data_IF_890458667020
#
_entry.id   IF_890458667020
#
_cell.length_a   1.000
_cell.length_b   1.000
_cell.length_c   1.000
_cell.angle_alpha   90.00
_cell.angle_beta   90.00
_cell.angle_gamma   90.00
#
_symmetry.space_group_name_H-M   'P 1'
#
loop_
_entity.id
_entity.type
_entity.pdbx_description
1 polymer ?
#
# COMPACT_ATOMS: atom_id res chain seq x y z
N UNK A 1 26.19 -14.83 -11.33
CA UNK A 1 26.01 -16.11 -11.21
C UNK A 1 24.75 -16.47 -10.20
N UNK A 2 24.23 -15.86 -9.93
CA UNK A 2 23.12 -16.37 -8.84
C UNK A 2 21.77 -16.23 -9.53
N UNK A 3 21.56 -15.48 -11.24
CA UNK A 3 20.46 -15.57 -12.13
C UNK A 3 20.21 -16.56 -12.63
N UNK A 4 20.94 -17.75 -12.49
CA UNK A 4 21.40 -19.49 -12.92
C UNK A 4 20.48 -19.98 -12.17
N UNK A 5 20.10 -19.79 -11.04
CA UNK A 5 19.41 -20.82 -9.90
C UNK A 5 17.76 -19.87 -10.04
N UNK A 6 17.10 -19.09 -10.57
CA UNK A 6 16.72 -18.24 -10.22
C UNK A 6 15.47 -18.36 -11.94
N UNK A 7 15.82 -19.23 -12.75
CA UNK A 7 14.67 -19.26 -14.14
C UNK A 7 14.07 -20.44 -13.78
N UNK A 8 12.76 -20.13 -14.36
CA UNK A 8 11.67 -20.68 -14.17
C UNK A 8 11.74 -21.95 -14.89
N UNK A 9 11.21 -22.98 -13.71
CA UNK A 9 11.64 -24.30 -13.77
C UNK A 9 10.24 -25.05 -14.42
N UNK A 10 10.20 -25.69 -15.17
CA UNK A 10 8.62 -26.69 -15.65
C UNK A 10 9.28 -28.00 -15.53
N UNK A 11 8.11 -28.91 -15.79
CA UNK A 11 8.06 -30.03 -15.79
C UNK A 11 8.07 -30.95 -14.64
N UNK A 12 8.37 -32.22 -14.26
CA UNK A 12 8.27 -32.67 -13.34
C UNK A 12 8.76 -32.10 -12.00
N UNK A 13 9.83 -31.18 -12.43
CA UNK A 13 11.26 -31.04 -11.64
C UNK A 13 10.38 -29.73 -10.77
N UNK A 14 9.11 -29.37 -11.62
CA UNK A 14 8.56 -27.82 -10.99
C UNK A 14 7.92 -28.54 -9.36
N UNK A 15 7.05 -29.59 -9.60
CA UNK A 15 6.55 -30.41 -8.44
C UNK A 15 7.65 -30.87 -7.88
N UNK A 16 9.17 -31.42 -7.80
CA UNK A 16 9.51 -31.39 -6.96
C UNK A 16 10.34 -29.85 -6.21
N UNK A 17 10.32 -29.18 -6.65
CA UNK A 17 10.65 -27.60 -6.22
C UNK A 17 9.28 -27.36 -4.96
N UNK A 18 8.02 -27.76 -5.50
CA UNK A 18 7.06 -27.12 -4.98
C UNK A 18 6.67 -28.21 -3.79
N UNK A 19 7.22 -29.43 -3.46
CA UNK A 19 7.09 -30.19 -2.46
C UNK A 19 8.60 -30.18 -1.60
N UNK A 20 9.47 -29.34 -2.38
CA UNK A 20 10.74 -29.35 -1.39
C UNK A 20 10.13 -27.97 -0.51
N UNK A 21 9.89 -27.01 -0.98
CA UNK A 21 9.14 -25.52 -0.66
C UNK A 21 8.41 -25.97 0.48
N UNK A 22 7.50 -27.23 0.73
CA UNK A 22 6.24 -27.30 1.23
C UNK A 22 7.09 -27.69 2.57
N UNK A 23 7.97 -28.90 2.22
CA UNK A 23 8.93 -29.30 3.42
C UNK A 23 9.57 -28.44 4.22
N UNK A 24 10.07 -27.57 3.65
CA UNK A 24 10.83 -26.48 3.91
C UNK A 24 10.31 -25.53 5.05
N UNK A 25 8.75 -24.87 4.43
CA UNK A 25 8.16 -24.25 5.00
C UNK A 25 7.23 -24.73 6.46
N UNK A 26 6.65 -26.31 6.32
CA UNK A 26 6.63 -27.03 7.63
C UNK A 26 8.04 -27.44 8.36
N UNK A 27 9.09 -27.15 7.60
CA UNK A 27 10.29 -27.29 8.93
C UNK A 27 10.37 -26.11 9.83
N UNK A 28 10.29 -25.21 8.50
CA UNK A 28 10.74 -23.63 9.50
C UNK A 28 9.61 -23.70 9.96
N UNK A 29 8.20 -23.70 9.95
CA UNK A 29 7.00 -23.57 11.01
C UNK A 29 7.34 -24.18 12.29
N UNK A 30 8.13 -25.84 11.79
CA UNK A 30 8.06 -26.59 13.20
C UNK A 30 9.40 -25.76 14.04
N UNK A 31 10.38 -25.19 13.39
CA UNK A 31 11.84 -24.68 13.58
C UNK A 31 10.74 -23.20 14.51
N UNK A 32 10.10 -22.23 14.29
CA UNK A 32 9.58 -21.06 14.69
C UNK A 32 8.44 -21.51 15.70
N UNK A 33 7.84 -22.72 15.82
CA UNK A 33 6.76 -23.11 17.07
C UNK A 33 7.79 -23.42 18.33
N UNK A 34 9.35 -24.36 17.83
CA UNK A 34 9.60 -24.56 18.88
C UNK A 34 10.68 -23.84 19.47
N UNK A 35 10.89 -22.39 18.86
CA UNK A 35 11.69 -20.90 19.70
C UNK A 35 10.54 -20.55 20.63
N UNK A 36 12.04 -21.10 22.17
CA UNK A 36 11.38 -20.11 23.33
C UNK A 36 10.71 -19.17 23.05
N UNK A 37 9.77 -18.67 24.42
CA UNK A 37 8.65 -17.58 24.47
C UNK A 37 9.39 -16.25 24.53
N UNK A 38 10.82 -16.72 24.96
CA UNK A 38 11.94 -15.26 25.28
C UNK A 38 12.73 -14.79 23.94
N UNK A 39 12.55 -15.76 23.13
CA UNK A 39 13.37 -15.67 21.73
C UNK A 39 12.85 -15.29 20.43
N UNK A 40 11.29 -15.51 20.36
CA UNK A 40 10.35 -14.93 20.11
C UNK A 40 10.83 -13.86 19.29
N UNK A 41 10.58 -12.73 20.51
CA UNK A 41 10.39 -11.35 20.03
C UNK A 41 11.86 -10.95 19.58
N UNK A 42 13.39 -10.94 19.71
CA UNK A 42 14.35 -11.30 19.26
C UNK A 42 14.57 -11.62 17.74
N UNK A 43 14.16 -12.87 17.28
CA UNK A 43 14.35 -13.53 16.33
C UNK A 43 13.54 -12.46 15.44
N UNK A 44 11.90 -12.21 15.85
CA UNK A 44 10.91 -11.62 14.68
C UNK A 44 12.04 -10.25 14.17
N UNK A 45 12.48 -9.57 15.44
CA UNK A 45 12.99 -8.53 15.25
C UNK A 45 14.22 -8.14 14.54
N UNK A 46 15.58 -9.35 14.65
CA UNK A 46 16.04 -9.76 13.64
C UNK A 46 15.50 -10.09 12.50
N UNK A 47 14.71 -10.78 12.26
CA UNK A 47 14.09 -11.09 10.46
C UNK A 47 13.63 -10.09 9.90
N UNK A 48 12.97 -8.97 10.79
CA UNK A 48 12.31 -7.95 10.23
C UNK A 48 13.66 -6.89 9.73
N UNK A 49 14.43 -6.89 10.23
CA UNK A 49 15.57 -5.89 10.90
C UNK A 49 16.60 -5.96 9.11
N UNK A 50 17.04 -7.34 9.26
CA UNK A 50 17.68 -7.66 7.97
C UNK A 50 17.23 -7.86 6.77
N UNK A 51 15.80 -7.63 6.68
CA UNK A 51 14.75 -7.90 5.67
C UNK A 51 14.68 -5.93 5.18
N UNK A 52 14.43 -5.26 5.97
CA UNK A 52 14.88 -4.28 5.99
C UNK A 52 15.96 -3.30 5.31
N UNK A 53 17.17 -4.10 6.17
CA UNK A 53 18.07 -3.49 6.02
C UNK A 53 18.76 -3.64 4.22
N UNK A 54 18.60 -5.24 3.98
CA UNK A 54 18.54 -5.71 2.56
C UNK A 54 18.32 -5.00 1.51
N UNK A 55 16.95 -4.56 1.37
CA UNK A 55 16.87 -3.09 0.85
C UNK A 55 17.23 -1.80 1.23
N UNK A 56 17.83 -1.61 2.30
CA UNK A 56 18.02 0.03 2.09
C UNK A 56 19.62 -0.29 1.70
N UNK A 57 20.80 -1.35 1.67
CA UNK A 57 21.95 -1.08 1.48
C UNK A 57 21.73 -1.34 0.02
N UNK A 58 20.54 -2.38 -0.68
CA UNK A 58 20.48 -2.19 -2.09
C UNK A 58 20.04 -0.54 -2.50
N UNK A 59 19.74 -0.18 -2.05
CA UNK A 59 19.63 1.62 -2.55
C UNK A 59 20.63 2.50 -2.26
N UNK A 60 21.52 2.44 -0.98
CA UNK A 60 22.41 3.32 -0.69
C UNK A 60 24.13 3.05 -1.19
N UNK A 61 24.25 1.34 -1.58
CA UNK A 61 25.32 0.60 -1.98
C UNK A 61 25.40 1.13 -3.52
N UNK A 62 26.99 1.69 -3.88
CA UNK A 62 26.95 2.54 -5.17
C UNK A 62 26.64 1.39 -6.30
N UNK A 63 26.04 1.87 -7.00
CA UNK A 63 25.75 0.90 -8.29
C UNK A 63 26.90 0.89 -9.28
N UNK A 64 27.21 -0.25 -9.87
CA UNK A 64 28.70 -0.25 -11.12
C UNK A 64 28.15 0.29 -12.15
N UNK A 65 29.15 1.06 -12.56
CA UNK A 65 29.13 1.79 -13.33
C UNK A 65 28.79 0.69 -14.76
N UNK A 66 27.76 1.50 -15.88
CA UNK A 66 27.15 0.58 -17.36
C UNK A 66 28.24 -0.19 -17.87
N UNK A 67 28.31 -1.43 -17.56
CA UNK A 67 28.62 -2.16 -18.58
C UNK A 67 28.47 -1.77 -20.44
N UNK A 68 29.79 -2.06 -20.88
CA UNK A 68 29.80 -2.12 -21.82
C UNK A 68 28.45 -2.72 -23.04
N UNK A 69 27.62 -3.44 -22.54
CA UNK A 69 26.77 -3.90 -23.18
C UNK A 69 25.48 -2.92 -22.73
N UNK A 70 25.31 -1.66 -22.14
CA UNK A 70 24.70 -1.00 -22.39
C UNK A 70 23.43 -1.55 -21.21
N UNK A 71 23.28 -2.27 -20.45
CA UNK A 71 22.28 -2.74 -19.06
C UNK A 71 23.08 -1.86 -18.12
N UNK A 72 22.07 -1.62 -17.30
CA UNK A 72 22.63 -0.40 -15.69
C UNK A 72 22.93 -1.85 -14.98
N UNK A 73 24.24 -2.03 -14.37
CA UNK A 73 24.31 -3.31 -13.53
C UNK A 73 24.07 -2.43 -11.85
N UNK A 74 23.26 -3.21 -11.61
CA UNK A 74 23.03 -2.75 -10.00
C UNK A 74 24.14 -3.04 -9.55
N UNK A 75 24.20 -3.00 -7.77
CA UNK A 75 25.38 -3.32 -6.91
C UNK A 75 24.99 -4.92 -6.98
N UNK A 76 25.91 -5.22 -5.99
CA UNK A 76 25.72 -7.18 -5.82
C UNK A 76 24.45 -7.56 -4.98
N UNK A 77 23.81 -6.62 -4.77
CA UNK A 77 22.35 -7.10 -4.23
C UNK A 77 20.69 -7.11 -4.90
N UNK A 78 21.44 -5.97 -5.43
CA UNK A 78 20.18 -6.03 -6.85
C UNK A 78 19.69 -7.51 -7.58
N UNK A 79 20.43 -8.24 -7.84
CA UNK A 79 20.05 -9.30 -9.03
C UNK A 79 19.56 -10.29 -7.75
N UNK A 80 19.39 -10.13 -6.71
CA UNK A 80 18.16 -11.18 -5.10
C UNK A 80 17.30 -10.00 -5.23
N UNK A 81 16.57 -8.75 -5.77
CA UNK A 81 16.10 -8.11 -5.38
C UNK A 81 14.43 -8.64 -6.04
N UNK A 82 15.07 -9.11 -7.51
CA UNK A 82 14.15 -10.14 -7.78
C UNK A 82 13.24 -10.84 -7.40
N UNK A 83 14.20 -12.00 -7.00
CA UNK A 83 13.25 -13.63 -6.33
C UNK A 83 12.91 -12.65 -4.73
N UNK A 84 13.48 -11.64 -4.15
CA UNK A 84 12.87 -11.37 -2.75
C UNK A 84 11.20 -10.89 -3.22
N UNK A 85 11.41 -9.54 -4.07
CA UNK A 85 10.37 -8.69 -4.72
C UNK A 85 8.83 -10.32 -5.09
N UNK A 86 9.18 -11.25 -5.97
CA UNK A 86 8.74 -12.17 -5.70
C UNK A 86 7.52 -12.98 -4.95
N UNK A 87 8.33 -12.61 -3.82
CA UNK A 87 7.83 -13.27 -2.52
C UNK A 87 6.69 -12.43 -1.77
N UNK A 88 6.57 -10.91 -2.65
CA UNK A 88 5.62 -9.86 -1.99
C UNK A 88 4.48 -9.92 -2.53
N UNK A 89 4.12 -10.73 -3.65
CA UNK A 89 2.63 -11.31 -4.11
C UNK A 89 2.37 -12.19 -3.04
N UNK A 90 3.07 -13.21 -3.03
CA UNK A 90 2.57 -14.75 -1.96
C UNK A 90 2.40 -14.09 -0.32
N UNK A 91 2.98 -13.02 0.23
CA UNK A 91 2.69 -12.54 1.26
C UNK A 91 1.32 -11.63 1.25
N UNK A 92 1.06 -11.60 0.09
CA UNK A 92 0.20 -10.19 -0.25
C UNK A 92 -1.58 -10.86 -0.03
N UNK A 93 -1.61 -12.15 -0.88
CA UNK A 93 -2.09 -12.81 -0.82
C UNK A 93 -2.72 -13.38 0.04
N UNK A 94 -1.50 -14.09 1.09
CA UNK A 94 -1.63 -14.51 2.35
C UNK A 94 -2.38 -13.96 3.32
N UNK A 95 -2.02 -12.50 3.14
CA UNK A 95 -2.60 -11.16 3.87
C UNK A 95 -4.01 -10.55 3.63
N UNK A 96 -4.30 -11.16 2.34
CA UNK A 96 -5.72 -11.12 1.78
C UNK A 96 -6.60 -12.34 2.43
N UNK A 97 -6.15 -13.03 2.61
CA UNK A 97 -6.90 -13.98 2.99
C UNK A 97 -7.39 -13.79 4.38
N UNK A 98 -6.18 -13.84 4.97
CA UNK A 98 -6.41 -13.45 6.42
C UNK A 98 -7.01 -12.22 6.53
N UNK A 99 -7.18 -11.44 6.27
CA UNK A 99 -7.87 -10.18 5.86
C UNK A 99 -9.54 -10.84 5.64
N UNK A 100 -10.10 -11.66 4.65
CA UNK A 100 -11.43 -12.20 4.65
C UNK A 100 -11.39 -13.20 6.04
N UNK A 101 -10.52 -13.69 6.70
CA UNK A 101 -10.94 -14.44 6.88
C UNK A 101 -11.30 -13.82 8.80
N UNK A 102 -10.86 -12.55 8.71
CA UNK A 102 -11.35 -11.27 10.25
C UNK A 102 -12.43 -10.97 9.87
N UNK A 103 -12.82 -10.17 8.44
CA UNK A 103 -13.97 -9.85 8.58
C UNK A 103 -15.28 -11.10 8.56
N UNK A 104 -15.10 -12.19 8.05
CA UNK A 104 -16.18 -13.33 8.18
C UNK A 104 -16.26 -13.62 9.52
N UNK A 105 -15.11 -13.66 10.22
CA UNK A 105 -15.49 -14.00 11.85
C UNK A 105 -16.28 -12.66 12.65
N UNK A 106 -15.58 -11.70 12.49
CA UNK A 106 -16.08 -10.62 12.73
C UNK A 106 -17.44 -9.89 12.78
N UNK A 107 -18.21 -10.24 10.85
CA UNK A 107 -19.19 -9.95 11.12
C UNK A 107 -20.23 -11.52 11.51
N UNK A 108 -19.32 -12.36 10.85
CA UNK A 108 -20.37 -13.60 11.29
C UNK A 108 -20.40 -14.03 12.83
N UNK A 109 -20.00 -13.49 13.72
CA UNK A 109 -19.78 -13.23 15.13
C UNK A 109 -21.00 -12.01 15.56
N UNK A 110 -20.93 -11.49 15.02
CA UNK A 110 -22.16 -10.39 14.77
C UNK A 110 -23.25 -11.21 14.95
N UNK A 111 -23.50 -11.60 13.62
CA UNK A 111 -24.72 -11.97 13.47
C UNK A 111 -25.19 -13.30 14.23
N UNK A 112 -24.68 -14.40 14.41
CA UNK A 112 -24.85 -15.44 15.07
C UNK A 112 -24.85 -15.00 16.72
N UNK A 113 -23.99 -14.03 17.56
CA UNK A 113 -24.73 -13.54 18.63
C UNK A 113 -25.31 -12.73 18.66
N UNK A 114 -26.24 -12.24 17.79
CA UNK A 114 -27.75 -10.79 17.77
C UNK A 114 -26.38 -9.54 18.32
N UNK A 115 -25.23 -9.01 18.17
CA UNK A 115 -24.79 -8.28 19.09
C UNK A 115 -25.67 -6.78 18.07
N UNK A 116 -24.84 -6.21 19.01
CA UNK A 116 -25.43 -4.50 18.39
C UNK A 116 -24.59 -4.02 16.59
N UNK A 117 -25.42 -4.11 15.87
CA UNK A 117 -25.12 -3.37 14.44
C UNK A 117 -25.12 -5.18 13.52
N UNK A 118 -25.84 -5.74 14.13
CA UNK A 118 -25.90 -7.28 13.49
C UNK A 118 -26.53 -7.09 12.23
N UNK A 119 -27.43 -6.52 11.82
CA UNK A 119 -28.24 -5.91 11.20
C UNK A 119 -27.58 -5.52 9.76
N UNK A 120 -26.12 -4.40 9.80
CA UNK A 120 -25.43 -4.12 8.86
C UNK A 120 -24.42 -5.22 8.76
N UNK A 121 -23.73 -6.23 9.17
CA UNK A 121 -23.04 -7.32 9.21
C UNK A 121 -23.97 -7.82 8.13
N UNK A 122 -25.03 -8.62 8.59
CA UNK A 122 -25.83 -9.49 7.70
C UNK A 122 -25.81 -8.63 5.87
N UNK A 123 -26.37 -7.11 5.87
CA UNK A 123 -25.92 -6.26 4.34
C UNK A 123 -24.85 -6.81 4.21
N UNK A 124 -23.06 -6.59 4.59
CA UNK A 124 -22.45 -6.79 4.25
C UNK A 124 -22.23 -8.13 3.54
N UNK A 125 -22.69 -9.10 3.97
CA UNK A 125 -22.35 -10.33 3.66
C UNK A 125 -23.45 -10.84 2.26
N UNK A 126 -25.24 -10.11 2.29
CA UNK A 126 -25.51 -10.15 0.99
C UNK A 126 -24.99 -8.93 0.23
N UNK A 127 -24.31 -8.31 0.24
CA UNK A 127 -23.72 -7.36 -0.60
C UNK A 127 -22.58 -7.95 -1.69
N UNK A 128 -21.78 -8.43 -0.26
CA UNK A 128 -20.51 -9.68 -0.85
C UNK A 128 -20.94 -10.79 -1.89
N UNK A 129 -22.18 -11.13 -1.12
CA UNK A 129 -22.19 -12.01 -2.26
C UNK A 129 -22.76 -11.98 -3.95
N UNK A 130 -23.74 -11.17 -3.39
CA UNK A 130 -24.36 -10.72 -4.86
C UNK A 130 -23.84 -10.16 -5.84
N UNK A 131 -22.53 -9.14 -5.24
CA UNK A 131 -21.32 -8.79 -6.04
C UNK A 131 -20.21 -9.93 -6.77
N UNK A 132 -20.08 -10.85 -5.64
CA UNK A 132 -19.30 -11.72 -6.14
C UNK A 132 -19.93 -12.44 -7.33
N UNK A 133 -21.23 -13.23 -7.20
CA UNK A 133 -22.17 -13.70 -8.31
C UNK A 133 -22.23 -13.40 -9.39
N UNK A 134 -22.55 -12.17 -9.10
CA UNK A 134 -23.20 -11.17 -10.51
C UNK A 134 -21.78 -10.47 -11.51
N UNK A 135 -20.55 -10.51 -10.23
CA UNK A 135 -19.46 -10.45 -11.44
C UNK A 135 -19.05 -11.88 -12.05
N UNK A 136 -18.96 -12.79 -11.31
CA UNK A 136 -18.78 -14.02 -11.94
C UNK A 136 -19.82 -14.33 -13.04
N UNK A 137 -21.04 -14.57 -13.21
CA UNK A 137 -21.74 -14.58 -14.07
C UNK A 137 -21.72 -13.50 -15.48
N UNK A 138 -21.41 -12.33 -14.83
CA UNK A 138 -21.08 -11.44 -16.08
C UNK A 138 -19.54 -11.57 -17.05
N UNK A 139 -18.81 -12.76 -16.51
CA UNK A 139 -17.66 -13.06 -16.78
C UNK A 139 -17.67 -14.53 -17.48
N UNK A 140 -18.75 -15.34 -16.73
CA UNK A 140 -18.95 -16.74 -18.06
C UNK A 140 -20.00 -16.82 -18.67
N UNK A 141 -20.56 -15.74 -18.30
CA UNK A 141 -22.07 -15.69 -19.69
C UNK A 141 -22.25 -14.23 -19.77
N UNK A 142 -21.58 -13.65 -20.56
CA UNK A 142 -21.68 -12.15 -20.84
C UNK A 142 -22.83 -12.09 -21.81
N UNK A 143 -24.03 -11.30 -20.97
CA UNK A 143 -25.43 -11.11 -22.02
C UNK A 143 -25.65 -9.53 -21.36
N UNK A 144 -26.59 -9.19 -22.66
CA UNK A 144 -26.66 -6.97 -21.70
C UNK A 144 -26.90 -7.47 -20.33
N UNK A 145 -28.13 -7.99 -19.68
CA UNK A 145 -28.50 -8.45 -18.34
C UNK A 145 -27.94 -8.42 -16.98
N UNK A 146 -26.63 -8.91 -17.36
CA UNK A 146 -25.26 -9.41 -16.20
C UNK A 146 -24.59 -8.38 -16.30
N UNK A 147 -23.91 -7.62 -17.66
CA UNK A 147 -23.51 -6.74 -17.76
C UNK A 147 -24.32 -5.45 -17.30
N UNK A 148 -25.15 -4.95 -17.39
CA UNK A 148 -26.56 -4.09 -16.45
C UNK A 148 -26.71 -4.09 -15.14
N UNK A 149 -26.36 -5.46 -14.61
CA UNK A 149 -27.10 -5.84 -13.19
C UNK A 149 -25.23 -5.24 -12.70
N UNK A 150 -23.98 -6.09 -13.13
CA UNK A 150 -22.88 -5.24 -12.79
C UNK A 150 -21.93 -4.33 -13.04
N UNK A 151 -22.67 -3.50 -13.85
CA UNK A 151 -22.98 -2.11 -13.98
C UNK A 151 -23.31 -1.34 -12.72
N UNK A 152 -25.13 -2.01 -12.31
CA UNK A 152 -25.44 -0.84 -11.22
C UNK A 152 -25.16 -1.87 -9.87
N UNK A 153 -24.51 -2.26 -9.80
CA UNK A 153 -23.85 -3.12 -8.26
C UNK A 153 -22.24 -2.08 -8.04
N UNK A 154 -21.90 -2.10 -9.44
CA UNK A 154 -19.98 -1.75 -9.18
C UNK A 154 -20.00 -0.32 -9.45
N UNK A 155 -20.32 0.44 -10.45
CA UNK A 155 -20.64 2.01 -10.32
C UNK A 155 -21.95 2.82 -9.71
N UNK A 156 -23.00 1.99 -9.48
CA UNK A 156 -24.14 2.68 -9.31
C UNK A 156 -24.33 2.35 -7.15
N UNK A 157 -23.63 1.28 -6.83
CA UNK A 157 -23.46 1.01 -5.49
C UNK A 157 -22.26 0.88 -4.97
N UNK A 158 -21.55 0.69 -5.44
CA UNK A 158 -20.21 0.39 -4.80
C UNK A 158 -19.26 1.57 -5.05
N UNK A 159 -19.15 1.59 -6.21
CA UNK A 159 -18.49 3.35 -6.22
C UNK A 159 -18.65 4.43 -5.70
N UNK A 160 -20.37 4.29 -5.95
CA UNK A 160 -21.33 5.44 -5.12
C UNK A 160 -20.87 5.55 -3.48
N UNK A 161 -21.08 4.31 -2.83
CA UNK A 161 -20.77 4.63 -1.54
C UNK A 161 -19.32 4.72 -1.27
N UNK A 162 -17.98 4.25 -2.40
CA UNK A 162 -17.00 4.38 -2.01
C UNK A 162 -16.78 5.89 -1.75
N UNK A 163 -17.29 6.82 -3.22
CA UNK A 163 -16.98 8.73 -3.24
C UNK A 163 -18.16 8.88 -1.88
N UNK A 164 -18.87 8.83 -1.22
CA UNK A 164 -19.53 9.13 -0.18
C UNK A 164 -18.68 8.94 0.77
N UNK A 165 -17.68 8.13 1.22
CA UNK A 165 -16.80 7.87 2.18
C UNK A 165 -15.46 8.77 2.01
N UNK A 166 -15.34 8.85 0.81
CA UNK A 166 -14.18 9.53 0.57
C UNK A 166 -14.78 11.29 0.32
N UNK A 167 -16.24 11.59 0.05
CA UNK A 167 -16.10 12.85 0.52
C UNK A 167 -16.49 13.16 1.98
N UNK A 168 -16.80 12.40 2.43
CA UNK A 168 -16.95 12.65 4.31
C UNK A 168 -15.71 12.91 5.00
N UNK A 169 -14.61 12.09 4.48
CA UNK A 169 -12.97 12.40 4.73
C UNK A 169 -12.37 13.97 3.91
N UNK A 170 -13.03 14.02 2.63
CA UNK A 170 -12.63 15.56 2.35
C UNK A 170 -12.80 16.48 2.98
N UNK A 171 -14.55 16.45 3.18
CA UNK A 171 -14.91 17.17 4.49
C UNK A 171 -14.47 17.41 5.84
N UNK A 172 -13.92 16.48 6.13
CA UNK A 172 -13.42 16.35 7.64
C UNK A 172 -11.79 17.37 7.12
N UNK A 173 -11.13 16.96 6.42
CA UNK A 173 -9.51 17.34 5.88
C UNK A 173 -10.00 19.20 5.86
N UNK A 174 -10.77 19.08 4.73
CA UNK A 174 -10.90 21.22 4.83
C UNK A 174 -11.95 21.45 5.93
N UNK A 175 -12.68 21.07 6.95
CA UNK A 175 -12.86 21.52 7.98
C UNK A 175 -11.63 21.86 9.00
N UNK A 176 -10.97 20.82 8.80
CA UNK A 176 -10.05 20.77 10.01
C UNK A 176 -8.60 21.28 9.71
N UNK A 177 -8.01 21.32 8.24
CA UNK A 177 -6.73 22.75 7.46
C UNK A 177 -7.71 23.98 7.30
N UNK A 178 -9.10 24.48 7.67
CA UNK A 178 -9.68 25.85 7.30
C UNK A 178 -9.56 26.29 8.82
N UNK A 179 -9.88 25.49 9.80
CA UNK A 179 -9.45 25.58 11.08
C UNK A 179 -7.72 25.97 11.48
N UNK A 180 -6.76 25.41 10.95
CA UNK A 180 -5.45 25.49 11.01
C UNK A 180 -5.06 26.78 10.46
N UNK A 181 -5.17 26.96 9.47
CA UNK A 181 -5.26 28.05 8.54
C UNK A 181 -6.09 29.64 9.32
N UNK A 182 -7.04 28.97 9.69
CA UNK A 182 -7.70 30.80 10.48
C UNK A 182 -7.34 30.95 11.34
N UNK A 183 -5.74 30.27 11.83
CA UNK A 183 -4.65 30.51 13.05
C UNK A 183 -4.52 30.88 12.24
N UNK A 184 -3.38 32.55 12.24
CA UNK A 184 -2.69 33.68 11.25
C UNK A 184 -1.51 33.37 12.05
N UNK A 185 -0.87 32.32 11.41
CA UNK A 185 0.56 32.09 12.08
C UNK A 185 1.33 32.42 10.22
N UNK A 186 2.63 32.55 10.39
CA UNK A 186 3.28 32.63 9.45
C UNK A 186 3.20 31.64 8.77
N UNK A 187 3.39 30.27 8.98
CA UNK A 187 3.79 28.84 8.07
C UNK A 187 2.46 28.20 7.56
N UNK A 188 1.14 28.99 8.66
CA UNK A 188 -0.14 28.80 7.29
C UNK A 188 -0.42 29.52 6.55
N UNK A 189 -0.02 30.69 6.57
CA UNK A 189 0.39 31.55 5.22
C UNK A 189 1.21 31.35 4.10
N UNK A 190 2.87 31.11 4.37
CA UNK A 190 3.31 30.22 3.66
C UNK A 190 2.58 29.05 2.85
N UNK A 191 1.91 27.96 3.77
CA UNK A 191 1.45 26.85 3.42
C UNK A 191 0.15 27.26 2.19
N UNK A 192 -0.51 28.15 2.58
CA UNK A 192 -1.66 28.62 1.53
C UNK A 192 -1.02 29.11 0.26
N UNK A 193 -0.15 30.07 0.20
CA UNK A 193 0.33 30.43 -0.71
C UNK A 193 1.24 29.56 -1.70
N UNK A 194 1.85 28.85 -0.96
CA UNK A 194 2.58 27.42 -1.89
C UNK A 194 0.99 26.36 -2.73
N UNK A 195 0.15 26.11 -1.86
CA UNK A 195 -1.33 25.74 -2.06
C UNK A 195 -1.58 26.46 -3.29
N UNK A 196 -1.51 27.22 -3.40
CA UNK A 196 -2.33 28.51 -4.49
C UNK A 196 -1.80 28.34 -5.95
N UNK A 197 -0.01 28.99 -5.89
CA UNK A 197 0.84 28.25 -6.30
C UNK A 197 1.10 27.05 -7.66
N UNK A 198 1.15 26.12 -6.70
CA UNK A 198 1.37 24.94 -7.10
C UNK A 198 -0.33 24.25 -7.72
N UNK A 199 -1.63 24.68 -7.38
CA UNK A 199 -3.07 24.40 -8.06
C UNK A 199 -2.78 25.26 -9.08
N UNK A 200 -2.70 26.61 -9.18
CA UNK A 200 -2.10 27.49 -10.60
C UNK A 200 -1.36 26.87 -11.63
N UNK A 201 -0.07 25.92 -11.13
CA UNK A 201 1.03 25.65 -12.36
C UNK A 201 0.10 24.08 -12.48
N UNK A 202 -0.90 23.50 -12.39
CA UNK A 202 -1.60 22.37 -12.67
C UNK A 202 -2.56 22.85 -13.44
N UNK A 203 -3.52 23.79 -13.64
CA UNK A 203 -4.41 23.95 -14.84
C UNK A 203 -3.58 24.96 -15.95
N UNK A 204 -4.44 25.01 -16.92
CA UNK A 204 -4.20 25.27 -18.44
C UNK A 204 -3.86 27.18 -18.29
N UNK A 205 -5.11 27.51 -17.30
CA UNK A 205 -5.04 28.77 -17.20
C UNK A 205 -3.70 29.49 -16.28
N UNK A 206 -2.93 28.63 -15.25
CA UNK A 206 -1.94 29.24 -14.71
C UNK A 206 -0.74 29.26 -15.41
N UNK A 207 -0.96 28.78 -16.51
CA UNK A 207 0.06 28.47 -17.34
C UNK A 207 0.18 29.52 -18.56
N UNK A 208 -1.04 29.91 -18.80
CA UNK A 208 -0.97 31.01 -20.12
C UNK A 208 -0.81 32.66 -19.62
N UNK A 209 -0.97 32.32 -17.95
CA UNK A 209 -0.99 33.57 -17.17
C UNK A 209 0.71 33.63 -16.80
N UNK A 210 1.72 33.04 -17.45
CA UNK A 210 2.95 33.12 -17.43
C UNK A 210 3.76 32.97 -18.74
N UNK A 211 2.85 32.62 -20.08
CA UNK A 211 3.08 32.59 -21.06
C UNK A 211 4.02 33.62 -21.68
N UNK A 212 3.97 34.82 -21.20
CA UNK A 212 4.73 35.71 -21.65
C UNK A 212 6.50 36.07 -20.95
N UNK A 213 6.91 34.82 -20.30
CA UNK A 213 7.67 34.67 -19.89
C UNK A 213 8.42 33.84 -20.78
N UNK A 214 10.03 34.10 -20.93
CA UNK A 214 10.86 33.01 -21.76
C UNK A 214 9.98 31.45 -21.64
N UNK A 215 10.58 30.51 -22.27
CA UNK A 215 10.70 29.38 -21.95
C UNK A 215 12.09 28.43 -21.87
N UNK A 216 13.20 29.65 -21.63
CA UNK A 216 14.36 28.88 -21.57
C UNK A 216 15.37 30.03 -21.12
N UNK A 217 16.20 29.98 -19.72
CA UNK A 217 17.12 30.47 -19.01
C UNK A 217 16.70 30.81 -17.99
N UNK A 218 17.32 31.96 -17.18
CA UNK A 218 17.22 31.66 -15.94
C UNK A 218 15.83 32.45 -15.53
N UNK A 219 14.94 33.11 -16.70
CA UNK A 219 13.15 33.63 -16.38
C UNK A 219 12.44 32.80 -16.04
N UNK A 220 12.67 31.43 -17.19
CA UNK A 220 11.45 30.47 -16.78
C UNK A 220 11.31 30.14 -15.72
N UNK A 221 12.62 30.28 -14.97
CA UNK A 221 12.44 29.66 -13.63
C UNK A 221 11.44 30.24 -12.62
N UNK A 222 10.81 31.18 -13.30
CA UNK A 222 9.60 32.30 -12.60
C UNK A 222 8.35 32.10 -13.23
N UNK A 223 7.86 31.03 -14.08
CA UNK A 223 6.93 30.28 -14.54
C UNK A 223 6.38 29.85 -13.65
N UNK A 224 4.83 29.87 -13.46
CA UNK A 224 4.18 28.67 -12.02
C UNK A 224 4.32 27.28 -12.20
N UNK A 225 4.50 26.96 -13.58
CA UNK A 225 4.53 25.15 -14.08
C UNK A 225 6.26 24.90 -13.51
N UNK A 226 6.76 25.56 -13.63
CA UNK A 226 8.44 25.38 -13.24
C UNK A 226 8.76 25.70 -11.57
N UNK A 227 8.02 26.64 -10.93
CA UNK A 227 7.48 26.77 -9.32
C UNK A 227 6.85 25.66 -9.28
N UNK A 228 6.04 25.38 -9.47
CA UNK A 228 5.13 24.15 -9.20
C UNK A 228 6.01 22.68 -9.17
N UNK A 229 6.71 22.51 -10.48
CA UNK A 229 7.80 21.26 -10.70
C UNK A 229 9.05 21.21 -9.34
N UNK A 230 9.51 22.02 -9.04
CA UNK A 230 10.41 22.21 -8.03
C UNK A 230 9.99 22.24 -6.53
N UNK A 231 8.70 22.49 -6.64
CA UNK A 231 7.93 22.26 -5.25
C UNK A 231 7.42 20.89 -5.00
N UNK A 232 7.38 20.36 -6.10
CA UNK A 232 6.52 18.70 -6.09
C UNK A 232 7.84 18.07 -6.05
N UNK A 233 8.86 18.56 -6.84
CA UNK A 233 9.87 17.49 -6.96
C UNK A 233 11.60 17.73 -5.84
N UNK A 234 11.17 18.84 -5.06
CA UNK A 234 12.22 18.92 -4.11
C UNK A 234 11.77 18.62 -2.54
N UNK A 235 11.11 19.95 -2.02
CA UNK A 235 10.09 19.96 -0.99
C UNK A 235 9.01 18.51 -0.47
N UNK A 236 8.15 18.73 -1.42
CA UNK A 236 6.79 17.48 -1.43
C UNK A 236 7.61 16.22 -1.87
N UNK A 237 8.59 16.10 -2.65
CA UNK A 237 9.20 14.66 -2.53
C UNK A 237 9.90 13.90 -1.25
N UNK A 238 10.55 15.01 -0.28
CA UNK A 238 11.68 14.78 0.71
C UNK A 238 10.44 14.73 1.80
N UNK A 239 8.92 15.08 1.90
CA UNK A 239 8.22 15.10 2.64
C UNK A 239 7.29 13.64 2.87
N UNK A 240 7.06 13.21 1.20
CA UNK A 240 6.20 12.16 0.65
C UNK A 240 7.63 11.07 1.14
N UNK A 241 8.73 11.04 0.77
CA UNK A 241 9.74 9.73 1.61
C UNK A 241 9.77 9.62 3.31
N UNK A 242 9.51 10.98 3.75
CA UNK A 242 9.95 10.99 5.01
C UNK A 242 8.47 10.53 6.17
N UNK A 243 7.54 10.79 5.30
CA UNK A 243 5.55 10.16 5.52
C UNK A 243 5.69 8.38 5.68
N UNK A 244 6.33 8.33 4.10
CA UNK A 244 6.61 6.41 4.00
C UNK A 244 7.35 5.86 4.51
N UNK A 245 8.62 6.61 4.83
CA UNK A 245 8.97 5.86 6.57
C UNK A 245 8.36 5.71 7.94
N UNK A 246 7.79 7.07 7.86
CA UNK A 246 7.29 6.84 9.33
C UNK A 246 5.69 6.09 9.39
N UNK A 247 4.86 5.59 8.14
CA UNK A 247 4.54 4.95 7.80
C UNK A 247 4.36 3.67 8.06
N UNK A 248 5.71 3.19 7.31
CA UNK A 248 6.59 1.92 7.38
C UNK A 248 6.87 0.99 9.32
N UNK A 249 7.33 2.00 9.63
CA UNK A 249 7.55 2.25 10.92
C UNK A 249 6.76 2.14 12.51
N UNK A 250 5.48 2.78 11.80
CA UNK A 250 4.52 2.74 12.33
C UNK A 250 3.59 1.12 12.09
N UNK A 251 3.47 0.63 11.21
CA UNK A 251 3.07 -0.45 10.46
C UNK A 251 4.05 -1.73 11.34
N UNK A 252 4.90 -1.72 11.41
CA UNK A 252 6.57 -2.33 11.82
C UNK A 252 5.82 -2.48 13.65
N UNK A 253 5.49 -0.79 14.07
CA UNK A 253 5.37 -0.80 15.73
C UNK A 253 3.79 -1.32 15.77
N UNK A 254 3.59 -1.56 14.56
CA UNK A 254 2.03 -2.11 15.13
C UNK A 254 1.68 -3.62 14.78
N UNK A 255 2.97 -4.02 14.33
CA UNK A 255 2.79 -6.02 13.76
C UNK A 255 3.54 -6.45 14.86
N UNK A 256 4.82 -6.00 15.79
CA UNK A 256 4.81 -5.75 16.64
C UNK A 256 4.51 -6.25 17.96
N UNK A 257 3.03 -4.78 18.05
CA UNK A 257 2.45 -5.12 19.16
C UNK A 257 1.27 -5.75 19.38
N UNK A 258 0.80 -6.15 17.91
CA UNK A 258 0.26 -7.40 17.55
C UNK A 258 0.69 -8.92 18.09
N UNK A 259 1.94 -8.84 17.67
CA UNK A 259 3.08 -10.08 17.77
C UNK A 259 3.35 -10.42 19.25
N UNK A 260 3.12 -9.71 19.64
CA UNK A 260 4.11 -9.56 21.37
C UNK A 260 2.91 -9.92 22.26
N UNK A 261 1.80 -9.83 22.47
CA UNK A 261 0.22 -9.96 22.60
C UNK A 261 0.09 -8.61 23.44
N UNK A 262 0.73 -7.32 22.97
CA UNK A 262 0.38 -6.01 23.89
C UNK A 262 -1.13 -5.77 23.43
N UNK A 263 -1.62 -5.92 22.76
CA UNK A 263 -2.57 -5.87 22.56
C UNK A 263 -3.41 -6.71 23.66
N UNK A 264 -3.95 -6.81 24.88
CA UNK A 264 -4.91 -6.69 26.13
C UNK A 264 -5.95 -6.36 25.39
N UNK A 265 -6.15 -7.41 24.60
CA UNK A 265 -8.17 -7.30 24.37
C UNK A 265 -9.42 -6.97 25.52
N UNK A 266 -9.84 -5.64 25.62
CA UNK A 266 -10.63 -5.15 26.95
C UNK A 266 -11.59 -6.09 26.97
N UNK A 267 -11.44 -7.79 26.81
CA UNK A 267 -12.55 -8.55 26.82
C UNK A 267 -12.48 -9.45 28.50
N UNK A 268 -12.24 -9.21 29.31
CA UNK A 268 -11.85 -9.85 30.58
C UNK A 268 -12.83 -9.11 31.69
N UNK A 269 -13.55 -7.38 31.14
CA UNK A 269 -14.52 -6.79 32.00
C UNK A 269 -16.03 -6.95 31.26
N UNK A 270 -16.69 -7.93 31.93
CA UNK A 270 -17.73 -8.19 31.82
C UNK A 270 -18.01 -9.65 32.36
#
# INVERSE_FOLDING_TARGET
MLSQYFQPVSGNVFWLYIAGAAVFTLILIGVLMAIPQSLRKPTLMGVTFLGGLFFALEFFLPVHPISADGKQQGNFLTPLVEPFGNTTPVIIALAVGLGLVNLFQVHGRRITRRQEGWGNSLAFFIATFAMMSINILDKMHPNSINKNLNKILFEGTLAALDATMFSIIAFYIVSAAYRAFRVRSVEATMLLVTAIVVMLGQIAIGQLLTSWLPTDGLLANFRVENIRTWINQVPNSAAVRAISFGLGIGNLAMALRIWLGLERGSYFEG
#
